data_IF_228283568398
#
_entry.id   IF_228283568398
#
_cell.length_a   1.000
_cell.length_b   1.000
_cell.length_c   1.000
_cell.angle_alpha   90.00
_cell.angle_beta   90.00
_cell.angle_gamma   90.00
#
_symmetry.space_group_name_H-M   'P 1'
#
loop_
_entity.id
_entity.type
_entity.pdbx_description
1 polymer ?
#
# COMPACT_ATOMS: atom_id res chain seq x y z
N UNK A 1 -3.65 -9.22 24.59
CA UNK A 1 -3.13 -9.15 23.34
C UNK A 1 -1.63 -8.38 22.89
N UNK A 2 -0.58 -8.52 22.54
CA UNK A 2 0.13 -7.41 21.98
C UNK A 2 0.13 -6.85 20.87
N UNK A 3 -0.23 -5.22 20.93
CA UNK A 3 0.01 -4.33 20.17
C UNK A 3 1.57 -3.97 19.62
N UNK A 4 1.72 -4.08 18.56
CA UNK A 4 2.81 -3.34 18.15
C UNK A 4 3.01 -2.35 18.00
N UNK A 5 3.89 -1.85 18.01
CA UNK A 5 3.72 -0.08 17.18
C UNK A 5 4.69 -0.07 16.36
N UNK A 6 4.04 0.91 15.09
CA UNK A 6 5.05 1.30 14.13
C UNK A 6 5.15 2.43 14.05
N UNK A 7 6.19 3.15 13.35
CA UNK A 7 6.16 4.40 12.96
C UNK A 7 6.79 4.39 11.48
N UNK A 8 6.18 5.62 10.54
CA UNK A 8 6.58 5.68 9.01
C UNK A 8 6.91 6.85 8.91
N UNK A 9 8.00 7.07 8.11
CA UNK A 9 8.11 8.36 7.31
C UNK A 9 8.45 8.18 6.29
N UNK A 10 8.81 9.10 5.04
CA UNK A 10 9.47 9.30 3.80
C UNK A 10 9.73 10.42 3.41
N UNK A 11 11.17 10.80 2.47
CA UNK A 11 11.44 11.71 2.29
C UNK A 11 11.94 10.87 0.47
N UNK A 12 11.83 12.47 -0.57
CA UNK A 12 12.15 12.28 -2.13
C UNK A 12 13.54 12.12 -2.07
N UNK A 13 14.35 12.79 -0.96
CA UNK A 13 15.85 12.49 -1.27
C UNK A 13 16.40 13.70 -1.80
N UNK A 14 17.85 13.66 -2.02
CA UNK A 14 18.64 15.20 -2.53
C UNK A 14 18.56 15.17 -4.22
N UNK A 15 17.68 14.17 -4.30
CA UNK A 15 18.27 14.01 -6.25
C UNK A 15 16.57 13.91 -7.25
N UNK A 16 15.83 13.77 -6.45
CA UNK A 16 14.52 13.80 -7.13
C UNK A 16 13.49 14.93 -6.61
N UNK A 17 12.63 15.25 -7.94
CA UNK A 17 11.74 16.24 -7.96
C UNK A 17 10.69 15.63 -7.12
N UNK A 18 10.63 14.86 -6.73
CA UNK A 18 9.13 14.37 -6.62
C UNK A 18 9.53 12.73 -5.53
N UNK A 19 8.32 12.66 -4.50
CA UNK A 19 8.92 11.49 -3.97
C UNK A 19 7.31 10.30 -4.44
N UNK A 20 8.06 9.25 -5.13
CA UNK A 20 7.29 8.35 -5.63
C UNK A 20 6.78 6.83 -4.55
N UNK A 21 7.24 7.19 -3.44
CA UNK A 21 7.43 6.11 -1.75
C UNK A 21 5.94 6.75 -1.36
N UNK A 22 5.46 5.39 -1.21
CA UNK A 22 3.92 5.56 -0.28
C UNK A 22 3.84 4.45 0.72
N UNK A 23 3.39 4.77 1.82
CA UNK A 23 3.57 3.92 3.18
C UNK A 23 2.31 3.76 3.75
N UNK A 24 1.49 2.99 4.22
CA UNK A 24 0.22 2.64 5.56
C UNK A 24 0.54 2.44 6.48
N UNK A 25 -0.10 2.52 8.13
CA UNK A 25 0.44 1.68 9.20
C UNK A 25 -1.12 1.82 9.69
N UNK A 26 -1.13 0.08 10.07
CA UNK A 26 -2.70 0.26 10.54
C UNK A 26 -2.76 0.50 12.53
N UNK A 27 -3.49 1.20 12.44
CA UNK A 27 -3.46 2.02 13.85
C UNK A 27 -3.74 0.92 14.84
N UNK A 28 -4.27 -0.38 14.51
CA UNK A 28 -4.15 -1.52 15.07
C UNK A 28 -2.97 -2.36 15.71
N UNK A 29 -2.00 -1.89 14.96
CA UNK A 29 -0.69 -2.55 15.10
C UNK A 29 -0.62 -3.78 14.50
N UNK A 30 -1.27 -4.07 13.68
CA UNK A 30 -1.92 -5.46 12.53
C UNK A 30 -0.50 -5.78 11.62
N UNK A 31 -0.41 -4.41 10.65
CA UNK A 31 0.41 -4.69 9.74
C UNK A 31 0.83 -3.22 9.30
N UNK A 32 1.56 -2.82 8.05
CA UNK A 32 2.26 -1.93 7.83
C UNK A 32 1.97 -2.01 6.39
N UNK A 33 2.44 -1.21 5.37
CA UNK A 33 2.66 -1.58 4.02
C UNK A 33 3.58 0.03 3.53
N UNK A 34 4.75 -0.91 2.70
CA UNK A 34 5.25 0.63 2.00
C UNK A 34 5.33 0.00 0.59
N UNK A 35 5.14 1.13 -0.46
CA UNK A 35 4.77 1.23 -2.22
C UNK A 35 5.88 1.44 -2.67
N UNK A 36 6.89 1.45 -3.27
CA UNK A 36 7.88 2.47 -4.15
C UNK A 36 7.20 2.61 -5.65
N UNK A 37 6.88 3.78 -5.98
CA UNK A 37 6.47 3.70 -7.32
C UNK A 37 7.17 3.93 -8.67
N UNK A 38 6.97 3.45 -9.13
CA UNK A 38 7.73 3.93 -10.94
C UNK A 38 6.90 3.61 -11.75
N UNK A 39 7.49 5.35 -12.64
CA UNK A 39 6.40 5.52 -13.49
C UNK A 39 7.05 6.97 -14.34
N UNK A 40 8.31 8.01 -14.16
CA UNK A 40 8.31 9.12 -14.55
C UNK A 40 7.07 9.84 -13.80
N UNK A 41 6.96 11.34 -14.79
CA UNK A 41 6.26 12.20 -13.58
C UNK A 41 5.18 12.10 -12.05
N UNK A 42 3.98 11.94 -12.70
CA UNK A 42 3.53 11.82 -11.57
C UNK A 42 2.82 10.41 -11.67
N UNK A 43 2.97 9.41 -12.59
CA UNK A 43 2.52 8.25 -12.81
C UNK A 43 3.08 7.27 -11.57
N UNK A 44 4.22 7.74 -10.70
CA UNK A 44 5.33 6.40 -10.02
C UNK A 44 4.10 7.02 -8.68
N UNK A 45 4.03 8.14 -8.44
CA UNK A 45 3.36 8.93 -7.41
C UNK A 45 1.58 7.92 -7.18
N UNK A 46 1.07 8.30 -8.25
CA UNK A 46 0.11 7.89 -8.02
C UNK A 46 -0.25 6.36 -8.16
N UNK A 47 0.64 5.95 -8.50
CA UNK A 47 0.56 4.18 -8.69
C UNK A 47 0.94 3.49 -7.28
N UNK A 48 2.07 4.32 -6.41
CA UNK A 48 2.00 4.33 -5.28
C UNK A 48 1.06 4.32 -3.71
N UNK A 49 0.19 5.23 -4.38
CA UNK A 49 -0.68 5.45 -3.50
C UNK A 49 -1.49 4.76 -3.71
N UNK A 50 -1.93 4.66 -5.28
CA UNK A 50 -3.24 3.18 -5.63
C UNK A 50 -3.07 1.72 -5.17
N UNK A 51 -1.67 1.55 -4.66
CA UNK A 51 -1.21 0.40 -4.04
C UNK A 51 -1.80 0.02 -2.71
N UNK A 52 -1.20 1.04 -2.08
CA UNK A 52 -1.41 1.38 -0.18
C UNK A 52 -2.58 1.32 0.22
N UNK A 53 -3.69 2.47 -1.03
CA UNK A 53 -4.89 2.36 -1.04
C UNK A 53 -5.88 1.48 -0.53
N UNK A 54 -5.61 0.52 -2.08
CA UNK A 54 -6.38 -0.95 -2.32
C UNK A 54 -6.16 -1.93 -1.09
N UNK A 55 -4.53 -1.75 -0.70
CA UNK A 55 -4.20 -3.21 -0.02
C UNK A 55 -4.90 -2.99 1.11
N UNK A 56 -4.74 -1.60 2.01
CA UNK A 56 -5.02 -1.31 3.16
C UNK A 56 -6.61 -1.37 3.48
N UNK A 57 -7.68 -0.94 2.69
CA UNK A 57 -8.97 -0.99 2.35
C UNK A 57 -9.30 -2.60 2.13
N UNK A 58 -8.53 -3.12 1.73
CA UNK A 58 -9.11 -4.77 1.11
C UNK A 58 -8.58 -5.70 2.94
N UNK A 59 -7.32 -5.48 3.63
CA UNK A 59 -6.85 -5.92 5.00
C UNK A 59 -7.58 -5.19 5.96
N UNK A 60 -8.61 -4.19 5.91
CA UNK A 60 -9.46 -3.56 6.98
C UNK A 60 -10.53 -4.89 6.57
N UNK A 61 -11.14 -4.57 5.30
CA UNK A 61 -12.40 -5.14 5.49
C UNK A 61 -12.23 -6.91 5.99
N UNK A 62 -11.46 -7.40 5.19
CA UNK A 62 -11.05 -9.00 5.01
C UNK A 62 -10.23 -9.63 6.26
N UNK A 63 -9.77 -8.33 7.64
CA UNK A 63 -8.69 -8.83 8.54
C UNK A 63 -9.34 -10.01 9.37
N UNK A 64 -10.85 -10.14 9.89
CA UNK A 64 -11.28 -11.55 10.72
C UNK A 64 -12.27 -12.05 9.78
N UNK A 65 -11.33 -12.32 8.43
CA UNK A 65 -12.64 -13.40 7.38
C UNK A 65 -11.99 -14.65 7.91
N UNK A 66 -12.81 -15.80 7.14
CA UNK A 66 -12.45 -16.79 7.57
C UNK A 66 -11.11 -17.45 6.28
N UNK A 67 -10.16 -16.79 6.22
CA UNK A 67 -9.43 -17.24 4.81
C UNK A 67 -7.83 -17.42 5.48
N UNK A 68 -7.14 -18.07 4.60
CA UNK A 68 -5.90 -18.13 5.09
C UNK A 68 -5.07 -16.59 4.73
N UNK A 69 -4.06 -15.72 5.57
CA UNK A 69 -3.10 -14.95 5.30
C UNK A 69 -2.89 -14.75 3.84
N UNK A 70 -2.50 -16.22 3.06
CA UNK A 70 -1.75 -16.10 1.94
C UNK A 70 -2.97 -15.59 0.89
N UNK A 71 -3.97 -16.37 1.21
CA UNK A 71 -5.22 -15.86 0.08
C UNK A 71 -5.56 -14.06 0.53
N UNK A 72 -5.73 -13.99 1.40
CA UNK A 72 -6.06 -12.41 1.71
C UNK A 72 -4.63 -11.33 1.37
N UNK A 73 -3.50 -11.91 1.21
CA UNK A 73 -2.70 -11.11 0.96
C UNK A 73 -2.87 -11.46 -0.76
N UNK A 74 -2.81 -12.16 -1.66
CA UNK A 74 -3.08 -12.20 -2.56
C UNK A 74 -4.06 -11.78 -3.21
N UNK A 75 -5.46 -11.76 -3.01
CA UNK A 75 -6.50 -10.93 -3.14
C UNK A 75 -6.08 -9.48 -2.90
N UNK A 76 -5.48 -8.76 -1.80
CA UNK A 76 -5.57 -7.27 -1.98
C UNK A 76 -4.27 -6.93 -2.94
N UNK A 77 -3.05 -7.69 -2.73
CA UNK A 77 -2.60 -7.44 -4.42
C UNK A 77 -2.77 -7.54 -5.74
N UNK A 78 -3.24 -8.70 -5.83
CA UNK A 78 -4.41 -8.46 -7.23
C UNK A 78 -5.75 -7.34 -7.21
N UNK A 79 -6.33 -6.82 -6.25
CA UNK A 79 -7.02 -5.56 -6.16
C UNK A 79 -6.05 -4.16 -6.46
N UNK A 80 -4.93 -4.02 -5.69
CA UNK A 80 -3.87 -3.19 -6.33
C UNK A 80 -3.42 -2.75 -7.50
N UNK A 81 -3.48 -4.29 -8.36
CA UNK A 81 -2.48 -4.36 -9.76
C UNK A 81 -4.02 -3.78 -10.55
N UNK A 82 -4.94 -4.17 -10.38
CA UNK A 82 -6.23 -3.57 -11.04
C UNK A 82 -6.79 -2.14 -10.61
N UNK A 83 -6.80 -1.76 -9.41
CA UNK A 83 -6.29 0.10 -9.51
C UNK A 83 -5.45 0.67 -10.54
N UNK A 84 -4.54 0.15 -10.55
CA UNK A 84 -3.29 0.86 -10.98
C UNK A 84 -3.74 0.79 -12.40
N UNK A 85 -3.80 -0.50 -13.34
CA UNK A 85 -4.52 -0.84 -14.83
C UNK A 85 -5.09 -0.13 -14.89
N UNK A 86 -6.32 0.11 -14.23
CA UNK A 86 -7.51 1.04 -14.70
C UNK A 86 -7.64 2.37 -14.70
N UNK A 87 -6.72 2.78 -13.69
CA UNK A 87 -6.49 4.51 -13.51
C UNK A 87 -5.13 4.62 -15.07
N UNK A 88 -4.72 3.79 -15.40
CA UNK A 88 -3.83 4.17 -16.75
C UNK A 88 -4.34 4.13 -18.08
N UNK A 89 -6.47 4.30 -18.17
CA UNK A 89 -7.14 4.26 -19.11
C UNK A 89 -7.25 5.34 -19.51
#
# INVERSE_FOLDING_TARGET
MLRLLFSGMTDPGLLRSSNQDDYYIDPKGRFFIVADGMGGHAGGQEASHLATDAIHQYLEEQWDAPISTEEMLRKALMLANRAIINDQK
#
